data_IF_917979296408
#
_entry.id   IF_917979296408
#
_cell.length_a   1.000
_cell.length_b   1.000
_cell.length_c   1.000
_cell.angle_alpha   90.00
_cell.angle_beta   90.00
_cell.angle_gamma   90.00
#
_symmetry.space_group_name_H-M   'P 1'
#
loop_
_entity.id
_entity.type
_entity.pdbx_description
1 polymer ?
#
# COMPACT_ATOMS: atom_id res chain seq x y z
N UNK A 1 25.90 27.22 0.31
CA UNK A 1 24.96 28.07 0.29
C UNK A 1 24.65 28.20 1.75
N UNK A 2 24.76 29.70 2.00
CA UNK A 2 24.48 30.05 3.36
C UNK A 2 23.09 29.66 4.15
N UNK A 3 22.93 29.46 5.43
CA UNK A 3 21.62 29.48 6.28
C UNK A 3 20.80 30.26 6.01
N UNK A 4 20.68 31.40 5.64
CA UNK A 4 19.88 32.71 5.43
C UNK A 4 19.24 31.94 3.84
N UNK A 5 20.45 32.09 2.77
CA UNK A 5 19.83 31.61 1.48
C UNK A 5 19.12 30.13 1.49
N UNK A 6 19.03 28.92 2.57
CA UNK A 6 18.56 28.11 2.79
C UNK A 6 16.82 27.83 3.46
N UNK A 7 17.44 29.09 4.48
CA UNK A 7 15.84 29.62 4.66
C UNK A 7 14.63 30.27 3.79
N UNK A 8 15.26 30.99 3.17
CA UNK A 8 14.38 32.01 1.95
C UNK A 8 13.70 30.83 1.21
N UNK A 9 15.00 29.77 0.60
CA UNK A 9 14.42 29.07 -0.54
C UNK A 9 12.70 28.43 -0.28
N UNK A 10 13.35 27.87 1.18
CA UNK A 10 12.22 26.80 2.09
C UNK A 10 10.77 27.70 2.50
N UNK A 11 11.22 29.15 3.12
CA UNK A 11 9.59 29.86 3.16
C UNK A 11 9.06 30.35 1.66
N UNK A 12 10.11 30.24 0.34
CA UNK A 12 9.46 30.82 -0.13
C UNK A 12 8.83 29.43 -1.12
N UNK A 13 9.53 28.49 -1.10
CA UNK A 13 8.57 27.33 -1.65
C UNK A 13 7.45 27.16 -0.71
N UNK A 14 7.42 27.02 0.58
CA UNK A 14 6.24 26.38 1.25
C UNK A 14 5.04 27.73 1.74
N UNK A 15 5.74 29.15 1.29
CA UNK A 15 4.19 30.28 1.32
C UNK A 15 3.29 30.31 0.51
N UNK A 16 3.34 29.46 -0.77
CA UNK A 16 2.41 29.18 -1.56
C UNK A 16 1.26 27.97 -0.34
N UNK A 17 1.19 27.57 0.53
CA UNK A 17 0.42 26.35 0.67
C UNK A 17 -0.18 27.11 2.28
N UNK A 18 -0.12 28.78 2.49
CA UNK A 18 -0.87 29.65 3.60
C UNK A 18 -0.33 28.75 4.81
N UNK A 19 0.83 27.83 5.25
CA UNK A 19 1.23 27.63 6.31
C UNK A 19 1.38 29.02 7.61
N UNK A 20 1.31 28.58 8.58
CA UNK A 20 2.06 30.04 9.82
C UNK A 20 3.40 29.84 9.52
N UNK A 21 3.75 30.76 10.31
CA UNK A 21 5.69 31.08 10.65
C UNK A 21 5.92 29.86 11.29
N UNK A 22 5.31 29.12 12.30
CA UNK A 22 5.29 28.40 13.28
C UNK A 22 5.45 27.15 12.53
N UNK A 23 4.70 26.64 12.04
CA UNK A 23 4.62 25.59 10.75
C UNK A 23 5.42 25.37 10.00
N UNK A 24 5.78 27.18 9.19
CA UNK A 24 7.20 26.61 8.36
C UNK A 24 8.32 26.75 9.05
N UNK A 25 8.39 27.19 10.34
CA UNK A 25 10.03 26.74 11.48
C UNK A 25 10.20 25.16 11.21
N UNK A 26 8.69 24.31 11.58
CA UNK A 26 8.69 22.92 11.98
C UNK A 26 9.30 22.47 10.69
N UNK A 27 8.40 22.47 9.30
CA UNK A 27 9.14 22.18 7.85
C UNK A 27 10.82 22.39 7.69
N UNK A 28 11.09 23.91 7.97
CA UNK A 28 12.43 24.04 7.84
C UNK A 28 13.14 23.20 8.64
N UNK A 29 13.14 22.34 9.80
CA UNK A 29 13.56 21.89 10.83
C UNK A 29 13.74 20.48 9.90
N UNK A 30 12.68 19.51 9.53
CA UNK A 30 12.15 18.82 8.94
C UNK A 30 13.32 18.94 8.04
N UNK A 31 14.06 19.53 6.52
CA UNK A 31 14.37 20.10 5.80
C UNK A 31 16.02 20.23 6.21
N UNK A 32 15.94 20.54 7.82
CA UNK A 32 17.73 21.12 7.89
C UNK A 32 18.69 20.17 8.12
N UNK A 33 17.83 18.86 8.64
CA UNK A 33 19.04 17.69 9.00
C UNK A 33 19.46 17.04 7.34
N UNK A 34 19.01 17.49 6.36
CA UNK A 34 19.56 17.52 4.65
C UNK A 34 19.98 18.74 4.40
N UNK A 35 20.55 19.44 4.89
CA UNK A 35 21.37 20.70 4.66
C UNK A 35 22.17 20.52 4.83
N UNK A 36 23.89 20.40 4.01
CA UNK A 36 25.16 20.70 3.67
C UNK A 36 25.15 22.27 3.03
N UNK A 37 26.27 22.39 3.63
CA UNK A 37 27.39 23.42 3.13
C UNK A 37 27.60 23.57 1.76
N UNK A 38 27.70 22.27 0.77
CA UNK A 38 27.84 22.36 -0.43
C UNK A 38 25.92 22.06 -1.40
N UNK A 39 25.28 22.05 -0.61
CA UNK A 39 23.75 21.94 -1.32
C UNK A 39 23.85 23.33 -1.82
N UNK A 40 23.08 22.34 -3.42
CA UNK A 40 22.66 23.61 -4.21
C UNK A 40 21.19 24.26 -3.93
N UNK A 41 20.42 25.17 -4.90
CA UNK A 41 19.26 25.36 -4.92
C UNK A 41 18.57 24.58 -5.23
N UNK A 42 18.80 23.96 -5.99
CA UNK A 42 17.83 23.06 -7.17
C UNK A 42 17.64 21.40 -5.97
N UNK A 43 19.19 21.37 -5.20
CA UNK A 43 18.60 20.11 -4.68
C UNK A 43 17.89 20.38 -2.98
N UNK A 44 17.96 21.44 -2.58
CA UNK A 44 16.78 22.11 -1.48
C UNK A 44 15.62 21.91 -2.17
N UNK A 45 15.57 22.61 -3.40
CA UNK A 45 13.74 22.57 -3.99
C UNK A 45 13.28 21.28 -4.49
N UNK A 46 14.06 20.58 -4.99
CA UNK A 46 14.19 18.86 -5.12
C UNK A 46 13.24 18.74 -3.52
N UNK A 47 14.31 18.23 -2.64
CA UNK A 47 13.80 18.28 -1.09
C UNK A 47 12.92 19.07 -0.56
N UNK A 48 12.37 19.87 -1.09
CA UNK A 48 11.05 20.89 -0.47
C UNK A 48 9.72 20.06 -0.96
N UNK A 49 10.18 19.36 -2.43
CA UNK A 49 8.77 18.76 -3.07
C UNK A 49 8.41 17.47 -2.37
N UNK A 50 9.66 16.68 -2.12
CA UNK A 50 8.84 15.60 -1.17
C UNK A 50 8.18 15.86 -0.10
N UNK A 51 8.09 16.88 0.44
CA UNK A 51 7.51 17.66 1.73
C UNK A 51 6.10 18.59 1.12
N UNK A 52 5.81 18.60 -0.27
CA UNK A 52 4.20 19.21 -0.70
C UNK A 52 3.31 18.82 0.28
N UNK A 53 3.29 17.11 -0.01
CA UNK A 53 2.27 16.17 0.37
C UNK A 53 1.86 16.50 1.86
N UNK A 54 2.97 17.24 2.70
CA UNK A 54 2.71 17.15 4.17
C UNK A 54 2.23 18.71 4.10
N UNK A 55 2.74 19.70 3.53
CA UNK A 55 2.27 20.70 3.30
C UNK A 55 0.88 21.02 3.14
N UNK A 56 0.57 20.11 1.94
CA UNK A 56 -1.24 19.98 1.95
C UNK A 56 -2.06 19.17 2.82
N UNK A 57 -1.40 18.61 3.01
CA UNK A 57 -2.46 17.89 4.88
C UNK A 57 -2.74 18.77 5.55
N UNK A 58 -1.58 19.81 5.93
CA UNK A 58 -1.79 20.67 7.06
C UNK A 58 -2.40 21.70 6.71
N UNK A 59 -2.25 22.30 5.27
CA UNK A 59 -2.93 23.32 4.91
C UNK A 59 -4.34 22.93 5.32
N UNK A 60 -4.81 21.96 4.54
CA UNK A 60 -6.53 21.34 4.91
C UNK A 60 -6.70 20.94 5.84
N UNK A 61 -5.97 20.83 6.85
CA UNK A 61 -6.67 20.56 8.29
C UNK A 61 -6.38 22.14 9.15
N UNK A 62 -5.79 23.26 8.99
CA UNK A 62 -6.10 24.23 9.47
C UNK A 62 -7.20 24.63 9.03
N UNK A 63 -7.41 24.62 7.57
CA UNK A 63 -8.71 25.12 6.88
C UNK A 63 -9.88 24.60 7.31
N UNK A 64 -9.93 23.00 7.51
CA UNK A 64 -10.90 22.49 8.32
C UNK A 64 -11.24 23.00 9.82
N UNK A 65 -9.80 23.41 10.83
CA UNK A 65 -10.05 23.93 12.02
C UNK A 65 -10.69 25.33 12.27
N UNK A 66 -10.30 26.05 10.95
CA UNK A 66 -10.80 27.62 10.94
C UNK A 66 -12.43 27.36 10.78
N UNK A 67 -12.18 26.21 9.31
CA UNK A 67 -13.84 26.39 8.92
C UNK A 67 -15.04 25.84 9.99
N UNK A 68 -14.25 24.64 11.30
CA UNK A 68 -15.18 24.25 12.04
C UNK A 68 -15.16 25.48 13.23
N UNK A 69 -13.95 26.03 13.53
CA UNK A 69 -14.25 27.07 14.74
C UNK A 69 -15.10 28.19 14.12
N UNK A 70 -15.00 28.69 12.78
CA UNK A 70 -16.05 29.61 12.27
C UNK A 70 -17.62 29.13 12.25
N UNK A 71 -17.80 27.82 11.86
CA UNK A 71 -18.88 27.16 12.22
C UNK A 71 -19.31 27.34 13.29
N UNK A 72 -18.56 27.02 14.62
CA UNK A 72 -18.98 27.07 16.08
C UNK A 72 -19.49 28.31 16.26
N UNK A 73 -18.69 29.21 16.13
CA UNK A 73 -18.88 31.05 16.02
C UNK A 73 -20.19 31.61 15.43
N UNK A 74 -20.61 31.07 14.15
CA UNK A 74 -21.98 31.23 13.70
C UNK A 74 -22.67 30.69 14.62
N UNK A 75 -22.80 29.04 14.68
CA UNK A 75 -23.72 28.61 15.66
C UNK A 75 -24.02 29.18 17.49
N UNK A 76 -22.86 29.78 17.94
CA UNK A 76 -22.87 30.33 18.82
C UNK A 76 -23.59 31.50 19.14
N UNK A 77 -24.07 32.10 18.18
CA UNK A 77 -24.45 33.72 17.71
C UNK A 77 -26.09 33.24 17.67
N UNK A 78 -26.49 32.04 18.02
CA UNK A 78 -28.47 31.34 18.00
C UNK A 78 -28.21 31.36 19.69
N UNK A 79 -29.18 31.98 20.70
CA UNK A 79 -29.30 31.88 22.14
C UNK A 79 -29.53 30.55 22.11
N UNK A 80 -28.71 29.63 23.16
CA UNK A 80 -29.45 28.46 23.95
C UNK A 80 -28.00 28.33 25.01
N UNK A 81 -29.10 28.23 26.25
CA UNK A 81 -27.95 28.02 27.32
C UNK A 81 -27.62 26.38 27.45
N UNK A 82 -26.24 26.09 27.22
CA UNK A 82 -25.89 25.36 28.40
C UNK A 82 -24.34 25.01 28.75
N UNK A 83 -24.16 25.66 30.07
CA UNK A 83 -22.81 25.68 30.40
C UNK A 83 -22.25 24.07 30.35
N UNK A 84 -21.26 23.83 30.15
CA UNK A 84 -20.60 22.13 30.57
C UNK A 84 -19.11 22.67 29.83
N UNK A 85 -18.27 23.61 30.49
CA UNK A 85 -16.81 23.60 30.39
C UNK A 85 -16.39 22.09 30.52
N UNK A 86 -16.18 21.33 29.68
CA UNK A 86 -14.92 20.29 29.66
C UNK A 86 -13.78 20.69 28.81
N UNK A 87 -13.24 21.23 29.98
CA UNK A 87 -11.27 21.79 29.69
C UNK A 87 -10.75 20.29 29.26
N UNK A 88 -11.12 19.57 28.37
CA UNK A 88 -10.44 18.33 27.58
C UNK A 88 -8.81 19.82 27.22
N UNK A 89 -7.71 19.10 28.26
CA UNK A 89 -6.53 19.85 27.81
C UNK A 89 -5.93 19.71 26.00
N UNK A 90 -6.03 21.06 25.75
CA UNK A 90 -5.85 20.94 24.30
C UNK A 90 -4.34 20.16 24.50
N UNK A 91 -4.30 19.27 23.33
CA UNK A 91 -3.05 18.80 23.08
C UNK A 91 -1.95 19.21 23.33
N UNK A 92 -0.70 19.39 22.89
CA UNK A 92 0.74 19.90 23.70
C UNK A 92 0.99 19.88 21.84
N UNK A 93 1.25 20.76 20.83
CA UNK A 93 1.72 20.45 19.73
C UNK A 93 2.99 18.85 19.91
N UNK A 94 3.55 18.86 20.43
CA UNK A 94 4.08 17.50 20.42
C UNK A 94 3.69 16.65 20.31
N UNK A 95 2.36 16.10 21.43
CA UNK A 95 0.97 15.21 20.90
C UNK A 95 0.59 15.52 19.56
N UNK A 96 0.00 16.55 19.05
CA UNK A 96 -0.31 16.56 17.94
C UNK A 96 0.88 16.07 16.57
N UNK A 97 1.94 16.13 16.69
CA UNK A 97 3.15 15.85 15.56
C UNK A 97 3.31 13.94 16.08
N UNK A 98 3.11 13.64 17.59
CA UNK A 98 2.97 12.38 17.73
C UNK A 98 1.64 11.73 17.07
N UNK A 99 0.97 11.90 17.06
CA UNK A 99 -0.56 11.61 16.41
C UNK A 99 -0.45 11.69 14.98
N UNK A 100 0.12 12.78 14.39
CA UNK A 100 0.29 12.97 12.79
C UNK A 100 1.78 11.78 12.48
N UNK A 101 2.15 11.61 13.14
CA UNK A 101 3.75 10.40 13.08
C UNK A 101 3.27 9.56 12.93
N UNK A 102 2.21 8.95 14.23
CA UNK A 102 1.69 7.56 13.65
C UNK A 102 0.54 7.30 12.92
N UNK A 103 -0.04 8.08 12.42
CA UNK A 103 -0.81 8.43 11.13
C UNK A 103 -0.16 8.24 9.46
N UNK A 104 0.77 8.80 9.72
CA UNK A 104 2.11 8.68 8.33
C UNK A 104 2.42 7.17 8.43
N UNK A 105 3.08 7.02 9.53
CA UNK A 105 3.85 5.44 9.81
C UNK A 105 2.43 4.11 9.59
N UNK A 106 1.22 4.49 10.01
CA UNK A 106 -0.13 3.75 9.45
C UNK A 106 -0.18 3.98 7.88
N UNK A 107 -0.41 5.18 7.36
CA UNK A 107 -0.32 5.20 6.33
C UNK A 107 0.47 4.59 5.21
N UNK A 108 1.91 4.63 5.67
CA UNK A 108 3.19 4.42 4.71
C UNK A 108 3.28 3.01 5.02
N UNK A 109 3.03 2.28 5.87
CA UNK A 109 2.77 0.67 6.25
C UNK A 109 1.65 0.08 5.54
N UNK A 110 0.64 0.89 5.49
CA UNK A 110 -0.68 0.58 4.61
C UNK A 110 -0.27 0.19 3.40
N UNK A 111 -0.04 0.72 2.52
CA UNK A 111 0.59 1.50 1.28
C UNK A 111 1.68 0.20 0.80
N UNK A 112 2.82 0.14 1.76
CA UNK A 112 3.95 -1.34 1.79
C UNK A 112 2.88 -2.46 1.47
N UNK A 113 2.30 -2.71 2.84
CA UNK A 113 1.34 -3.73 2.50
C UNK A 113 0.76 -4.10 1.28
N UNK A 114 -0.08 -3.19 0.54
CA UNK A 114 -0.75 -3.39 -0.74
C UNK A 114 0.37 -3.48 -1.37
N UNK A 115 0.82 -2.84 -1.69
CA UNK A 115 2.50 -3.31 -2.97
C UNK A 115 3.05 -4.56 -2.82
N UNK A 116 3.09 -5.05 -1.64
CA UNK A 116 3.70 -6.23 -1.46
C UNK A 116 3.04 -7.49 -1.87
N UNK A 117 1.04 -7.05 -0.98
CA UNK A 117 0.24 -7.86 -1.51
C UNK A 117 -0.01 -7.94 -3.30
N UNK A 118 -0.30 -7.07 -3.53
CA UNK A 118 0.08 -6.90 -5.42
C UNK A 118 1.28 -7.72 -6.06
N UNK A 119 2.28 -7.15 -5.36
CA UNK A 119 3.43 -8.27 -5.76
C UNK A 119 3.52 -10.00 -6.17
N UNK A 120 3.04 -10.09 -4.59
CA UNK A 120 2.81 -11.70 -4.21
C UNK A 120 1.54 -12.21 -5.82
N UNK A 121 0.07 -11.32 -5.67
CA UNK A 121 -0.37 -11.62 -6.59
C UNK A 121 0.08 -12.00 -7.86
N UNK A 122 1.22 -11.06 -8.53
CA UNK A 122 2.04 -10.74 -9.76
C UNK A 122 2.74 -12.10 -9.58
N UNK A 123 3.08 -12.63 -8.77
CA UNK A 123 4.30 -13.82 -8.78
C UNK A 123 3.51 -15.02 -8.95
N UNK A 124 2.37 -15.31 -7.87
CA UNK A 124 1.79 -16.59 -8.44
C UNK A 124 1.15 -16.63 -9.26
N UNK A 125 0.74 -15.85 -10.41
CA UNK A 125 0.46 -15.79 -11.43
C UNK A 125 1.51 -16.46 -13.15
N UNK A 126 2.64 -15.63 -12.22
CA UNK A 126 3.66 -16.46 -12.66
C UNK A 126 3.75 -17.88 -12.83
N UNK A 127 3.63 -18.14 -11.63
CA UNK A 127 3.55 -19.79 -11.64
C UNK A 127 1.79 -20.45 -12.15
N UNK A 128 1.15 -19.83 -13.02
CA UNK A 128 0.45 -20.04 -13.89
C UNK A 128 -0.70 -20.79 -12.82
N UNK A 129 -0.90 -20.26 -11.47
CA UNK A 129 -1.85 -20.15 -10.47
C UNK A 129 -3.01 -19.99 -10.86
N UNK A 130 -4.40 -20.24 -11.01
CA UNK A 130 -5.52 -19.31 -11.30
C UNK A 130 -5.82 -18.86 -10.76
N UNK A 131 -6.79 -17.58 -10.98
CA UNK A 131 -7.08 -16.36 -10.02
C UNK A 131 -8.03 -16.84 -8.56
N UNK A 132 -8.78 -17.63 -8.95
CA UNK A 132 -9.31 -18.62 -7.77
C UNK A 132 -7.86 -19.16 -6.65
N UNK A 133 -6.91 -20.26 -6.98
CA UNK A 133 -5.98 -20.38 -6.68
C UNK A 133 -5.16 -19.30 -6.06
N UNK A 134 -5.10 -17.83 -6.19
CA UNK A 134 -4.42 -16.93 -5.63
C UNK A 134 -5.26 -15.90 -4.87
N UNK A 135 -6.73 -16.33 -5.38
CA UNK A 135 -7.61 -15.79 -3.96
C UNK A 135 -7.47 -16.39 -2.67
N UNK A 136 -7.38 -17.60 -2.58
CA UNK A 136 -7.64 -18.65 -1.96
C UNK A 136 -6.44 -19.02 -0.93
N UNK A 137 -4.85 -18.40 -1.88
CA UNK A 137 -3.98 -18.63 -1.15
C UNK A 137 -3.42 -17.08 -0.34
N UNK A 138 -3.56 -16.02 -1.06
CA UNK A 138 -3.85 -14.57 -0.46
C UNK A 138 -5.14 -14.11 0.27
N UNK A 139 -6.33 -14.83 1.06
CA UNK A 139 -6.81 -14.66 1.76
C UNK A 139 -6.49 -14.43 3.21
N UNK A 140 -6.71 -13.08 3.29
CA UNK A 140 -6.29 -12.92 4.90
C UNK A 140 -4.69 -12.35 5.03
N UNK A 141 -4.15 -12.80 4.56
CA UNK A 141 -2.03 -12.56 4.54
C UNK A 141 -2.04 -11.09 4.01
N UNK A 142 -1.12 -10.50 4.46
CA UNK A 142 -0.09 -9.53 4.75
C UNK A 142 1.19 -9.67 4.89
N UNK A 143 1.50 -8.92 3.97
CA UNK A 143 3.71 -9.07 4.31
C UNK A 143 4.01 -7.73 4.87
N UNK A 144 4.60 -7.87 5.73
CA UNK A 144 5.32 -6.93 6.50
C UNK A 144 6.58 -6.57 5.91
N UNK A 145 7.40 -7.33 5.06
CA UNK A 145 8.52 -6.85 4.61
C UNK A 145 8.82 -7.66 2.92
N UNK A 146 9.78 -7.68 2.33
CA UNK A 146 9.94 -8.44 0.85
C UNK A 146 10.55 -10.43 1.36
N UNK A 147 11.14 -9.51 2.35
CA UNK A 147 12.06 -11.45 2.43
C UNK A 147 10.21 -12.13 3.24
N UNK A 148 9.40 -11.86 3.76
CA UNK A 148 7.95 -12.62 4.54
C UNK A 148 7.34 -12.76 3.10
N UNK A 149 7.26 -12.03 1.85
CA UNK A 149 6.75 -12.35 0.70
C UNK A 149 7.38 -13.38 -0.12
N UNK A 150 8.77 -13.22 -0.01
CA UNK A 150 10.07 -14.39 -1.03
C UNK A 150 9.73 -15.89 -0.29
N UNK A 151 9.46 -15.67 0.91
CA UNK A 151 9.35 -16.96 1.84
C UNK A 151 8.61 -17.23 1.55
N UNK A 152 7.11 -17.09 1.73
CA UNK A 152 5.65 -17.38 0.93
C UNK A 152 5.67 -17.45 -0.61
N UNK A 153 6.36 -16.90 -1.29
CA UNK A 153 6.30 -17.56 -2.87
C UNK A 153 6.66 -18.58 -2.98
N UNK A 154 8.22 -18.38 -2.02
CA UNK A 154 8.92 -19.73 -2.15
C UNK A 154 7.90 -21.26 -1.75
N UNK A 155 7.84 -21.15 -1.00
CA UNK A 155 6.50 -22.36 -0.23
C UNK A 155 5.69 -22.78 -0.80
N UNK A 156 4.96 -21.29 -1.87
CA UNK A 156 4.07 -21.96 -2.44
C UNK A 156 3.82 -22.14 -4.11
N UNK A 157 5.13 -22.19 -4.30
CA UNK A 157 5.75 -22.84 -5.18
C UNK A 157 5.95 -24.56 -5.43
N UNK A 158 6.75 -24.73 -4.36
CA UNK A 158 6.53 -25.79 -3.80
C UNK A 158 5.57 -26.54 -3.27
N UNK A 159 4.60 -26.25 -2.99
CA UNK A 159 3.39 -26.79 -2.66
C UNK A 159 2.57 -27.00 -3.59
N UNK A 160 2.94 -25.81 -5.00
CA UNK A 160 2.00 -26.28 -6.07
C UNK A 160 2.51 -27.20 -7.01
N UNK A 161 3.90 -27.12 -7.07
CA UNK A 161 4.61 -28.30 -7.94
C UNK A 161 4.47 -29.96 -7.50
N UNK A 162 4.04 -29.44 -6.13
CA UNK A 162 3.76 -31.03 -5.34
C UNK A 162 2.41 -31.42 -5.72
N UNK A 163 1.44 -30.48 -5.93
CA UNK A 163 0.08 -30.93 -6.16
C UNK A 163 -0.05 -31.06 -7.62
N UNK A 164 1.21 -30.75 -8.32
CA UNK A 164 0.97 -30.60 -9.97
C UNK A 164 1.77 -32.05 -10.02
N UNK A 165 2.85 -32.71 -9.62
CA UNK A 165 3.18 -33.52 -9.60
C UNK A 165 1.99 -34.47 -8.71
N UNK A 166 1.37 -34.67 -8.01
CA UNK A 166 0.65 -35.70 -7.70
C UNK A 166 -0.62 -35.68 -8.18
N UNK A 167 -1.19 -34.25 -8.84
CA UNK A 167 -2.42 -34.94 -9.79
C UNK A 167 -1.81 -35.08 -11.13
N UNK A 168 -0.99 -35.59 -11.70
CA UNK A 168 -0.42 -35.82 -13.10
C UNK A 168 -0.16 -37.34 -12.82
N UNK A 169 0.73 -37.55 -11.19
CA UNK A 169 0.54 -39.07 -11.14
C UNK A 169 -0.53 -39.63 -10.58
N UNK A 170 -1.23 -39.37 -10.08
CA UNK A 170 -2.66 -39.31 -9.97
C UNK A 170 -3.86 -39.85 -11.38
N UNK A 171 -3.75 -38.62 -12.12
CA UNK A 171 -4.36 -39.29 -13.22
C UNK A 171 -3.84 -39.80 -13.90
N UNK A 172 -2.34 -40.51 -14.16
CA UNK A 172 -1.79 -41.31 -14.32
C UNK A 172 -1.54 -43.04 -13.96
N UNK A 173 -2.09 -42.83 -12.70
CA UNK A 173 -2.29 -44.16 -11.41
C UNK A 173 -3.76 -44.84 -11.56
N UNK A 174 -4.62 -43.52 -12.18
CA UNK A 174 -5.99 -44.30 -12.44
C UNK A 174 -6.67 -44.39 -13.52
N UNK A 175 -5.93 -44.08 -14.63
CA UNK A 175 -6.31 -45.06 -15.87
C UNK A 175 -6.38 -46.41 -16.13
N UNK A 176 -7.59 -47.43 -15.73
CA UNK A 176 -7.51 -48.98 -15.98
C UNK A 176 -6.45 -49.47 -15.36
N UNK A 177 -6.14 -50.48 -15.13
CA UNK A 177 -5.33 -51.62 -15.00
C UNK A 177 -5.83 -52.18 -16.38
N UNK A 178 -4.93 -52.32 -17.25
CA UNK A 178 -5.54 -53.15 -18.61
C UNK A 178 -6.18 -54.61 -18.08
N UNK A 179 -7.12 -54.69 -18.28
CA UNK A 179 -8.09 -56.10 -17.69
C UNK A 179 -7.48 -56.81 -18.97
N UNK A 180 -6.17 -57.68 -18.03
CA UNK A 180 -5.56 -58.60 -18.99
C UNK A 180 -7.02 -59.76 -20.30
N UNK A 181 -6.87 -59.91 -20.95
CA UNK A 181 -7.52 -60.36 -22.02
C UNK A 181 -8.30 -60.34 -22.92
N UNK A 182 -8.13 -60.30 -23.86
CA UNK A 182 -9.29 -60.80 -25.50
C UNK A 182 -9.88 -59.77 -25.91
N UNK A 183 -9.92 -59.19 -27.14
CA UNK A 183 -11.13 -58.38 -27.65
C UNK A 183 -10.57 -57.16 -28.56
N UNK A 184 -10.10 -57.47 -29.87
CA UNK A 184 -10.48 -56.07 -31.45
C UNK A 184 -11.29 -55.16 -30.82
N UNK A 185 -10.62 -54.15 -31.12
CA UNK A 185 -10.84 -53.49 -32.35
C UNK A 185 -11.81 -52.15 -31.92
N UNK A 186 -11.29 -51.31 -30.68
CA UNK A 186 -12.75 -49.99 -30.31
C UNK A 186 -11.37 -48.71 -30.28
N UNK A 187 -10.28 -48.75 -29.91
CA UNK A 187 -9.76 -47.79 -29.08
C UNK A 187 -8.97 -46.82 -30.24
N UNK A 188 -9.40 -46.51 -31.19
CA UNK A 188 -8.72 -45.21 -32.56
C UNK A 188 -9.61 -44.08 -32.60
N UNK A 189 -11.40 -44.19 -32.67
CA UNK A 189 -12.13 -43.98 -32.82
C UNK A 189 -12.32 -42.61 -31.23
N UNK A 190 -12.59 -43.34 -30.28
CA UNK A 190 -12.81 -42.41 -28.87
C UNK A 190 -11.40 -41.71 -28.98
N UNK A 191 -10.36 -41.63 -28.73
CA UNK A 191 -9.21 -41.21 -28.49
C UNK A 191 -9.37 -39.72 -29.32
N UNK A 192 -9.87 -40.25 -30.11
CA UNK A 192 -9.38 -39.00 -31.54
C UNK A 192 -10.54 -38.01 -31.36
N UNK A 193 -11.94 -38.59 -30.75
CA UNK A 193 -12.66 -37.53 -30.62
C UNK A 193 -12.80 -36.72 -29.26
N UNK A 194 -12.00 -37.24 -28.55
CA UNK A 194 -11.70 -36.45 -27.26
C UNK A 194 -10.80 -35.51 -27.11
N UNK A 195 -10.00 -35.97 -28.37
CA UNK A 195 -8.65 -34.86 -28.69
C UNK A 195 -9.36 -33.79 -30.09
N UNK A 196 -10.11 -34.40 -30.49
CA UNK A 196 -10.70 -32.60 -31.46
C UNK A 196 -11.60 -31.99 -30.19
N UNK A 197 -12.10 -32.58 -29.72
CA UNK A 197 -13.34 -31.87 -28.90
C UNK A 197 -12.37 -31.15 -27.37
N UNK A 198 -11.38 -31.38 -27.36
CA UNK A 198 -10.48 -30.51 -26.37
C UNK A 198 -9.84 -29.44 -27.16
N UNK A 199 -9.42 -29.55 -27.98
CA UNK A 199 -8.61 -28.62 -29.68
C UNK A 199 -9.98 -27.67 -29.81
N UNK A 200 -11.48 -27.51 -29.51
CA UNK A 200 -12.57 -27.13 -29.43
C UNK A 200 -12.65 -25.75 -28.68
N UNK A 201 -12.04 -25.89 -27.15
CA UNK A 201 -12.16 -24.95 -26.04
C UNK A 201 -11.10 -24.24 -25.79
N UNK A 202 -10.07 -24.56 -26.31
CA UNK A 202 -8.97 -23.65 -26.59
C UNK A 202 -8.22 -23.24 -27.53
#
# INVERSE_FOLDING_TARGET
MTKAEFLQIIKKHFTKFGLSESTLGEITKLIEGSYTENSTAEEIIEQCKSYESLAKVLQSEIDTRVSSAVEKVKKEQAPDKKSGADKEAEPTIGEYLKQISERLDNIEKGQVVKSLNEKAVTRLKELKMTDKEIEAAMFGRNFENEESLNEFVTKQTEIYEGIVKERVSNSAGNGFSPMSSSGNGVENTAIKNDIEEFNKQF
#
